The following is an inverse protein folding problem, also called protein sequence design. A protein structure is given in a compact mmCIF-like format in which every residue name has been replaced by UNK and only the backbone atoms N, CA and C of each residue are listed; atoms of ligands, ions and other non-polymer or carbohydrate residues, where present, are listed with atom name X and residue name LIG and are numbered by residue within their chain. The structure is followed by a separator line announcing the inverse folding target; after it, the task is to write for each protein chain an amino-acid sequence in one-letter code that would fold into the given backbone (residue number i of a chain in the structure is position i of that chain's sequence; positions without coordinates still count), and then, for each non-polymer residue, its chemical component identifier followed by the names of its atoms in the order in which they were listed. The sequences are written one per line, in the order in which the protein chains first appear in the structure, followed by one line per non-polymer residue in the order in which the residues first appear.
data_IF_130389359686
#
_entry.id   IF_130389359686
#
_cell.length_a   1.000
_cell.length_b   1.000
_cell.length_c   1.000
_cell.angle_alpha   90.00
_cell.angle_beta   90.00
_cell.angle_gamma   90.00
#
_symmetry.space_group_name_H-M   'P 1'
#
loop_
_entity.id
_entity.type
_entity.pdbx_description
1 polymer ?
#
# COMPACT_ATOMS: atom_id res chain seq x y z
N UNK A 1 -9.66 -37.84 -40.65
CA UNK A 1 -10.14 -37.13 -39.93
C UNK A 1 -9.33 -36.97 -38.29
N UNK A 2 -8.43 -36.45 -38.39
CA UNK A 2 -7.41 -36.12 -37.51
C UNK A 2 -6.69 -34.62 -37.42
N UNK A 3 -7.05 -33.96 -36.73
CA UNK A 3 -5.78 -32.59 -36.65
C UNK A 3 -6.33 -31.77 -36.90
N UNK A 4 -7.76 -30.72 -35.92
CA UNK A 4 -8.32 -29.56 -35.80
C UNK A 4 -7.56 -29.06 -34.22
N UNK A 5 -6.56 -29.44 -33.63
CA UNK A 5 -5.99 -29.16 -32.65
C UNK A 5 -5.11 -27.75 -31.90
N UNK A 6 -4.67 -26.84 -33.01
CA UNK A 6 -3.86 -26.00 -33.08
C UNK A 6 -3.87 -24.93 -33.99
N UNK A 7 -4.77 -24.95 -34.65
CA UNK A 7 -5.32 -23.43 -35.86
C UNK A 7 -5.86 -22.50 -34.86
N UNK A 8 -6.34 -22.40 -33.46
CA UNK A 8 -7.11 -21.41 -32.99
C UNK A 8 -6.07 -20.28 -32.45
N UNK A 9 -4.99 -20.65 -32.51
CA UNK A 9 -3.82 -19.18 -32.39
C UNK A 9 -4.48 -17.73 -32.99
N UNK A 10 -5.21 -17.39 -33.03
CA UNK A 10 -6.55 -16.18 -33.12
C UNK A 10 -7.30 -16.48 -31.87
N UNK A 11 -7.07 -16.79 -30.97
CA UNK A 11 -7.66 -16.48 -29.51
C UNK A 11 -7.12 -15.19 -29.41
N UNK A 12 -7.83 -14.02 -29.44
CA UNK A 12 -7.04 -12.91 -28.68
C UNK A 12 -6.44 -12.73 -27.39
N UNK A 13 -6.23 -11.81 -27.42
CA UNK A 13 -5.89 -11.45 -25.70
C UNK A 13 -7.10 -11.67 -24.77
N UNK A 14 -8.47 -11.07 -25.22
CA UNK A 14 -9.84 -10.85 -24.49
C UNK A 14 -10.22 -12.33 -24.86
N UNK A 15 -9.97 -13.26 -24.77
CA UNK A 15 -10.50 -14.33 -25.26
C UNK A 15 -9.58 -15.36 -24.24
N UNK A 16 -8.58 -15.12 -24.24
CA UNK A 16 -6.90 -15.96 -23.47
C UNK A 16 -7.88 -15.59 -22.48
N UNK A 17 -7.89 -14.03 -21.60
CA UNK A 17 -8.20 -14.16 -20.49
C UNK A 17 -9.39 -14.18 -19.99
N UNK A 18 -10.54 -14.57 -20.29
CA UNK A 18 -11.97 -14.62 -19.85
C UNK A 18 -11.56 -16.33 -19.91
N UNK A 19 -10.59 -17.02 -20.55
CA UNK A 19 -10.79 -18.54 -20.37
C UNK A 19 -9.66 -18.72 -18.86
N UNK A 20 -8.98 -17.93 -18.75
CA UNK A 20 -8.13 -18.15 -17.59
C UNK A 20 -8.59 -17.41 -16.54
N UNK A 21 -9.98 -16.78 -16.41
CA UNK A 21 -10.46 -16.57 -15.44
C UNK A 21 -11.56 -17.07 -14.80
N UNK A 22 -11.89 -18.02 -16.02
CA UNK A 22 -13.53 -19.04 -15.78
C UNK A 22 -12.46 -20.12 -14.80
N UNK A 23 -11.15 -20.61 -15.77
CA UNK A 23 -10.00 -21.71 -14.50
C UNK A 23 -10.17 -21.36 -13.05
N UNK A 24 -9.72 -20.05 -13.10
CA UNK A 24 -9.52 -19.05 -12.05
C UNK A 24 -10.70 -19.25 -11.31
N UNK A 25 -11.69 -18.93 -11.55
CA UNK A 25 -12.89 -18.87 -10.54
C UNK A 25 -13.53 -19.99 -10.52
N UNK A 26 -13.48 -21.36 -10.95
CA UNK A 26 -13.79 -22.67 -10.80
C UNK A 26 -12.95 -23.32 -9.63
N UNK A 27 -11.22 -23.27 -10.09
CA UNK A 27 -10.60 -23.33 -8.47
C UNK A 27 -10.83 -22.67 -7.20
N UNK A 28 -10.99 -21.12 -7.61
CA UNK A 28 -11.34 -20.23 -6.39
C UNK A 28 -12.33 -19.77 -5.81
N UNK A 29 -13.67 -20.15 -6.55
CA UNK A 29 -15.02 -20.04 -6.59
C UNK A 29 -14.95 -18.52 -6.91
N UNK A 30 -16.43 -17.65 -7.40
CA UNK A 30 -16.44 -16.64 -7.42
C UNK A 30 -16.62 -16.21 -6.29
N UNK A 31 -17.14 -16.45 -5.19
CA UNK A 31 -17.68 -15.87 -3.83
C UNK A 31 -16.55 -15.41 -3.30
N UNK A 32 -15.26 -16.07 -3.23
CA UNK A 32 -13.91 -15.91 -2.65
C UNK A 32 -13.41 -15.00 -2.80
N UNK A 33 -13.53 -14.12 -4.10
CA UNK A 33 -13.34 -12.63 -4.94
C UNK A 33 -13.33 -11.86 -3.82
N UNK A 34 -14.60 -11.96 -3.63
CA UNK A 34 -15.67 -10.68 -2.52
C UNK A 34 -14.66 -10.65 -1.21
N UNK A 35 -14.56 -11.50 -1.04
CA UNK A 35 -14.30 -11.84 0.33
C UNK A 35 -12.56 -11.60 0.67
N UNK A 36 -12.14 -11.96 -0.28
CA UNK A 36 -11.04 -11.22 -0.25
C UNK A 36 -10.79 -9.86 -0.08
N UNK A 37 -11.49 -9.13 -1.33
CA UNK A 37 -11.44 -7.70 -1.40
C UNK A 37 -11.97 -6.99 -0.26
N UNK A 38 -12.88 -7.95 0.84
CA UNK A 38 -13.20 -6.97 1.77
C UNK A 38 -12.26 -7.24 2.92
N UNK A 39 -11.61 -8.69 3.03
CA UNK A 39 -10.44 -8.72 3.99
C UNK A 39 -9.56 -7.64 3.77
N UNK A 40 -8.82 -7.40 2.58
CA UNK A 40 -7.87 -6.78 2.29
C UNK A 40 -8.16 -4.90 2.47
N UNK A 41 -9.83 -5.22 1.71
CA UNK A 41 -9.95 -3.38 2.17
C UNK A 41 -10.20 -3.21 3.86
N UNK A 42 -10.42 -4.04 4.92
CA UNK A 42 -10.84 -3.92 5.91
C UNK A 42 -9.04 -3.56 6.77
N UNK A 43 -8.00 -4.32 6.58
CA UNK A 43 -6.96 -4.32 6.78
C UNK A 43 -6.36 -3.01 5.97
N UNK A 44 -6.43 -2.49 5.06
CA UNK A 44 -6.08 -1.07 4.72
C UNK A 44 -7.27 0.21 5.32
N UNK A 45 -7.82 -0.47 5.64
CA UNK A 45 -8.95 0.74 6.56
C UNK A 45 -7.96 0.92 7.91
N UNK A 46 -8.24 -0.44 8.56
CA UNK A 46 -7.25 0.03 10.09
C UNK A 46 -5.71 0.03 9.95
N UNK A 47 -5.16 -0.17 8.94
CA UNK A 47 -3.80 0.71 8.55
C UNK A 47 -3.51 1.99 8.49
N UNK A 48 -4.77 2.87 8.03
CA UNK A 48 -4.85 4.06 7.53
C UNK A 48 -5.43 4.75 9.06
N UNK A 49 -6.31 3.95 9.51
CA UNK A 49 -6.82 4.49 10.57
C UNK A 49 -5.47 4.57 11.76
N UNK A 50 -4.61 3.66 11.96
CA UNK A 50 -3.82 3.55 12.73
C UNK A 50 -2.46 4.41 12.69
N UNK A 51 -2.13 4.66 10.97
CA UNK A 51 -1.40 5.81 11.07
C UNK A 51 -1.61 7.00 11.09
N UNK A 52 -2.76 7.53 11.30
CA UNK A 52 -3.84 8.91 11.46
C UNK A 52 -3.70 8.84 12.99
N UNK A 53 -3.95 8.01 13.81
CA UNK A 53 -3.65 8.14 15.51
C UNK A 53 -2.98 8.23 15.65
N UNK A 54 -1.21 7.63 15.11
CA UNK A 54 -0.31 7.93 15.27
C UNK A 54 0.16 9.41 14.59
N UNK A 55 -0.46 9.81 13.86
CA UNK A 55 -0.14 11.21 13.31
C UNK A 55 -0.73 12.08 14.72
N UNK A 56 -1.72 11.86 14.69
CA UNK A 56 -2.21 12.70 16.32
C UNK A 56 -1.89 12.68 17.85
N UNK A 57 -1.47 11.23 17.65
CA UNK A 57 -0.67 11.01 19.05
C UNK A 57 0.89 11.84 19.01
N UNK A 58 1.39 12.05 17.90
CA UNK A 58 3.02 12.83 17.42
C UNK A 58 2.23 14.39 18.27
N UNK A 59 1.93 14.21 19.23
CA UNK A 59 2.11 15.75 20.16
C UNK A 59 3.83 16.09 20.27
N UNK A 60 3.74 17.68 20.39
CA UNK A 60 4.40 18.66 20.37
C UNK A 60 5.73 17.76 21.35
N UNK A 61 5.66 16.99 22.32
CA UNK A 61 5.95 17.04 23.40
C UNK A 61 7.08 15.49 23.25
N UNK A 62 6.23 14.76 21.93
CA UNK A 62 6.78 13.39 21.53
C UNK A 62 7.87 14.17 20.26
N UNK A 63 7.69 15.03 19.74
CA UNK A 63 8.49 15.88 18.38
C UNK A 63 9.52 16.30 19.09
N UNK A 64 9.35 16.87 20.16
CA UNK A 64 10.39 17.90 20.92
C UNK A 64 11.75 16.59 21.64
N UNK A 65 11.14 15.23 21.78
CA UNK A 65 11.61 14.37 22.30
C UNK A 65 12.43 13.87 21.49
N UNK A 66 12.09 13.52 20.48
CA UNK A 66 12.66 12.94 18.68
C UNK A 66 13.56 13.57 18.49
N UNK A 67 13.10 14.93 18.43
CA UNK A 67 14.52 16.30 17.83
C UNK A 67 15.48 16.47 18.40
N UNK A 68 15.66 16.04 20.11
CA UNK A 68 16.40 16.06 20.85
C UNK A 68 17.46 14.61 20.88
N UNK A 69 17.03 13.46 20.54
CA UNK A 69 17.77 12.33 20.59
C UNK A 69 18.36 11.92 19.22
N UNK A 70 17.50 12.62 18.55
CA UNK A 70 18.03 13.20 17.07
C UNK A 70 19.24 14.55 16.59
N UNK A 71 19.84 15.28 18.04
CA UNK A 71 20.58 15.77 18.01
C UNK A 71 20.02 17.20 17.12
N UNK A 72 18.66 17.31 17.21
CA UNK A 72 18.30 18.65 16.40
C UNK A 72 18.44 19.93 17.05
N UNK A 73 19.15 20.79 16.55
CA UNK A 73 18.82 22.28 17.66
C UNK A 73 17.36 22.53 17.22
N UNK A 74 17.03 22.96 18.66
CA UNK A 74 15.34 23.17 18.84
C UNK A 74 15.09 24.76 18.93
N UNK A 75 16.21 25.71 19.56
CA UNK A 75 16.41 26.55 19.64
C UNK A 75 16.40 27.88 18.55
N UNK A 76 14.96 28.87 18.42
CA UNK A 76 14.62 29.52 17.05
C UNK A 76 13.98 28.85 16.14
N UNK A 77 14.08 27.74 15.92
CA UNK A 77 13.17 27.48 14.71
C UNK A 77 11.59 27.22 14.84
N UNK A 78 11.02 27.16 14.24
CA UNK A 78 9.38 27.38 13.94
C UNK A 78 9.22 25.30 14.71
N UNK A 79 7.94 25.34 15.01
CA UNK A 79 7.09 23.94 15.04
C UNK A 79 7.49 22.90 13.34
N UNK A 80 7.23 23.93 12.38
CA UNK A 80 6.91 23.14 11.53
C UNK A 80 8.47 23.22 10.96
N UNK A 81 9.58 23.59 11.21
CA UNK A 81 10.60 23.41 10.33
C UNK A 81 11.23 22.11 11.54
N UNK A 82 10.91 22.42 12.53
CA UNK A 82 11.30 20.79 13.31
C UNK A 82 10.89 19.84 13.06
N UNK A 83 9.65 19.46 12.58
CA UNK A 83 8.50 19.08 12.33
C UNK A 83 8.98 17.84 11.02
N UNK A 84 9.84 19.43 10.05
CA UNK A 84 10.14 18.43 8.73
C UNK A 84 11.30 18.18 8.73
N UNK A 85 12.51 18.41 9.65
CA UNK A 85 13.52 18.01 9.71
C UNK A 85 13.84 16.57 10.75
N UNK A 86 12.82 16.42 11.35
CA UNK A 86 13.04 15.08 12.05
C UNK A 86 12.01 14.47 11.19
N UNK A 87 11.06 14.66 10.09
CA UNK A 87 10.37 14.09 9.19
C UNK A 87 11.80 13.72 8.04
N UNK A 88 12.50 14.49 7.44
CA UNK A 88 13.50 14.41 6.88
C UNK A 88 14.95 13.58 7.20
N UNK A 89 14.86 13.32 8.14
CA UNK A 89 15.95 12.69 9.32
C UNK A 89 15.30 11.17 9.10
N UNK A 90 14.19 11.04 9.68
CA UNK A 90 13.12 9.78 9.48
C UNK A 90 13.00 9.04 8.29
N UNK A 91 13.11 10.30 7.47
CA UNK A 91 12.20 9.88 5.52
C UNK A 91 13.22 9.00 4.58
N UNK A 92 14.44 9.39 5.22
CA UNK A 92 15.41 9.16 4.10
C UNK A 92 15.26 7.32 3.52
N UNK A 93 14.33 7.03 3.91
CA UNK A 93 13.93 5.52 3.59
C UNK A 93 12.83 5.61 2.13
N UNK A 94 12.39 6.78 1.35
CA UNK A 94 11.77 6.82 -0.11
C UNK A 94 11.69 7.60 -0.78
N UNK A 95 12.24 7.23 -2.04
CA UNK A 95 13.51 8.35 -2.96
C UNK A 95 12.60 9.05 -3.22
N UNK A 96 12.22 10.35 -3.80
CA UNK A 96 11.46 10.99 -5.13
C UNK A 96 11.62 10.28 -6.27
N UNK A 97 10.20 9.85 -6.41
CA UNK A 97 9.64 10.49 -7.75
C UNK A 97 8.41 10.12 -8.35
#
# INVERSE_FOLDING_TARGET
MVGRGVEMFMIGLPEALVIIALVMLLIFAPSKLPQLARAIGQSIKEIKKATREIEEEITDEKILKIARELGIEIEGKSREEIVREVMEKLGKSKPKK
#
